data_IF_829121247879
#
_entry.id   IF_829121247879
#
_cell.length_a   1.000
_cell.length_b   1.000
_cell.length_c   1.000
_cell.angle_alpha   90.00
_cell.angle_beta   90.00
_cell.angle_gamma   90.00
#
_symmetry.space_group_name_H-M   'P 1'
#
loop_
_entity.id
_entity.type
_entity.pdbx_description
1 polymer ?
#
# COMPACT_ATOMS: atom_id res chain seq x y z
N UNK A 1 -9.52 3.86 -8.81
CA UNK A 1 -8.92 2.98 -8.52
C UNK A 1 -9.70 2.07 -8.95
N UNK A 2 -9.39 0.88 -10.10
CA UNK A 2 -10.02 -0.57 -11.11
C UNK A 2 -9.21 -1.51 -10.63
N UNK A 3 -9.23 -2.67 -10.14
CA UNK A 3 -8.49 -4.30 -9.82
C UNK A 3 -9.31 -5.08 -10.83
N UNK A 4 -9.17 -5.56 -11.52
CA UNK A 4 -9.26 -6.59 -12.16
C UNK A 4 -9.13 -8.02 -12.25
N UNK A 5 -9.68 -8.83 -11.76
CA UNK A 5 -9.54 -10.21 -12.21
C UNK A 5 -10.87 -11.32 -12.17
N UNK A 6 -9.98 -12.40 -12.65
CA UNK A 6 -11.01 -13.66 -12.87
C UNK A 6 -12.52 -13.11 -13.29
N UNK A 7 -12.33 -12.27 -14.57
CA UNK A 7 -13.57 -11.62 -15.03
C UNK A 7 -14.60 -11.25 -13.80
N UNK A 8 -14.05 -10.19 -12.51
CA UNK A 8 -14.60 -9.51 -12.19
C UNK A 8 -13.57 -8.28 -11.93
N UNK A 9 -14.46 -7.33 -11.29
CA UNK A 9 -13.93 -5.90 -11.16
C UNK A 9 -13.87 -5.39 -9.82
N UNK A 10 -13.30 -4.80 -9.18
CA UNK A 10 -13.31 -4.24 -7.67
C UNK A 10 -12.80 -2.64 -8.50
N UNK A 11 -13.63 -1.73 -7.94
CA UNK A 11 -13.66 -0.09 -8.00
C UNK A 11 -13.89 0.38 -6.84
N UNK A 12 -12.79 0.71 -6.64
CA UNK A 12 -12.45 2.38 -5.77
C UNK A 12 -12.19 3.64 -6.04
N UNK A 13 -13.65 4.28 -4.88
CA UNK A 13 -13.17 5.68 -5.46
C UNK A 13 -13.26 6.90 -4.17
N UNK A 14 -12.58 7.64 -4.24
CA UNK A 14 -13.17 9.00 -2.75
C UNK A 14 -13.07 10.01 -3.99
N UNK A 15 -13.76 11.34 -2.94
CA UNK A 15 -13.82 12.66 -3.80
C UNK A 15 -12.49 13.40 -3.16
N UNK A 16 -11.85 12.82 -2.44
CA UNK A 16 -10.38 13.20 -2.19
C UNK A 16 -9.17 12.33 -2.86
N UNK A 17 -7.93 12.68 -3.23
CA UNK A 17 -7.12 12.57 -3.36
C UNK A 17 -6.22 11.26 -2.38
N UNK A 18 -6.09 10.21 -2.74
CA UNK A 18 -5.71 8.63 -1.85
C UNK A 18 -4.55 8.16 -2.52
N UNK A 19 -3.87 7.95 -1.62
CA UNK A 19 -2.87 6.17 -2.12
C UNK A 19 -2.83 5.04 -2.05
N UNK A 20 -2.42 4.48 -2.89
CA UNK A 20 -3.32 2.98 -2.89
C UNK A 20 -1.85 2.47 -3.28
N UNK A 21 -1.25 0.42 -2.88
CA UNK A 21 -0.41 -0.37 -3.41
C UNK A 21 -1.49 -1.50 -3.21
N UNK A 22 -1.09 -2.23 -4.29
CA UNK A 22 -1.23 -3.74 -4.38
C UNK A 22 -0.16 -4.97 -4.65
N UNK A 23 -0.18 -5.68 -3.48
CA UNK A 23 1.23 -6.39 -3.61
C UNK A 23 0.75 -7.81 -3.52
N UNK A 24 1.78 -8.69 -3.57
CA UNK A 24 1.87 -10.69 -3.10
C UNK A 24 2.29 -10.72 -2.02
N UNK A 25 2.45 -9.99 -1.27
CA UNK A 25 3.34 -9.94 -0.14
C UNK A 25 2.53 -9.19 1.12
N UNK A 26 3.19 -10.04 2.41
CA UNK A 26 2.59 -8.93 3.43
C UNK A 26 3.59 -8.18 3.83
N UNK A 27 3.12 -6.99 4.64
CA UNK A 27 4.05 -5.64 5.20
C UNK A 27 5.16 -6.29 5.75
N UNK A 28 4.47 -7.26 6.74
CA UNK A 28 5.69 -8.12 7.75
C UNK A 28 6.62 -8.62 6.82
N UNK A 29 6.29 -9.70 5.76
CA UNK A 29 7.43 -10.50 4.83
C UNK A 29 8.59 -8.73 4.54
N UNK A 30 8.00 -8.47 3.53
CA UNK A 30 8.65 -6.86 2.83
C UNK A 30 9.51 -6.87 3.95
N UNK A 31 9.44 -6.63 5.31
CA UNK A 31 9.78 -5.65 6.18
C UNK A 31 10.92 -6.77 7.02
N UNK A 32 10.52 -7.85 6.83
CA UNK A 32 11.58 -9.49 7.31
C UNK A 32 12.42 -9.68 6.11
N UNK A 33 12.15 -9.35 5.38
CA UNK A 33 13.35 -10.18 4.23
C UNK A 33 14.41 -9.50 3.51
N UNK A 34 15.16 -10.28 3.65
CA UNK A 34 16.60 -9.64 2.98
C UNK A 34 16.89 -9.40 1.50
N UNK A 35 15.97 -10.85 0.64
CA UNK A 35 16.53 -11.12 -0.91
C UNK A 35 15.12 -11.04 -0.96
N UNK A 36 14.80 -10.91 -2.37
CA UNK A 36 13.61 -11.34 -2.76
C UNK A 36 12.95 -12.70 -3.14
N UNK A 37 13.81 -13.73 -2.86
CA UNK A 37 14.21 -14.66 -2.68
C UNK A 37 13.24 -15.98 -1.65
N UNK A 38 13.32 -15.08 -0.73
CA UNK A 38 12.75 -14.92 0.79
C UNK A 38 11.42 -14.88 1.03
N UNK A 39 10.71 -14.05 0.13
CA UNK A 39 9.06 -13.35 0.26
C UNK A 39 8.54 -14.44 -0.38
N UNK A 40 7.56 -15.02 0.69
CA UNK A 40 6.10 -15.76 0.31
C UNK A 40 5.27 -15.06 -0.43
N UNK A 41 4.97 -16.01 -2.01
CA UNK A 41 3.66 -15.40 -2.69
C UNK A 41 2.83 -15.60 -2.55
N UNK A 42 1.87 -14.76 -2.00
CA UNK A 42 0.33 -15.08 -1.38
C UNK A 42 -0.61 -15.17 -2.32
N UNK A 43 -0.32 -15.05 -3.66
CA UNK A 43 -0.93 -15.45 -4.72
C UNK A 43 -1.07 -16.84 -5.38
N UNK A 44 0.00 -17.36 -4.86
CA UNK A 44 0.79 -19.05 -5.14
C UNK A 44 0.37 -19.64 -3.91
N UNK A 45 -0.19 -18.84 -2.61
CA UNK A 45 -0.91 -19.98 -1.59
C UNK A 45 -1.64 -21.33 -1.43
N UNK A 46 -1.38 -22.36 -1.00
CA UNK A 46 -2.03 -23.38 -1.32
C UNK A 46 -3.66 -23.60 -0.77
N UNK A 47 -3.25 -22.19 0.46
CA UNK A 47 -4.97 -21.90 1.41
C UNK A 47 -5.04 -20.91 1.01
N UNK A 48 -6.60 -20.07 0.51
CA UNK A 48 -6.76 -18.63 0.48
C UNK A 48 -5.44 -18.14 -0.29
N UNK A 49 -5.84 -18.25 -1.47
CA UNK A 49 -4.49 -17.57 -1.94
C UNK A 49 -5.13 -15.94 -2.37
N UNK A 50 -4.66 -14.79 -2.19
CA UNK A 50 -4.82 -13.63 -2.56
C UNK A 50 -3.99 -12.26 -2.45
N UNK A 51 -4.62 -10.89 -2.58
CA UNK A 51 -3.70 -9.83 -2.95
C UNK A 51 -4.08 -8.60 -1.43
N UNK A 52 -2.61 -8.10 -1.15
CA UNK A 52 -2.46 -6.88 -0.16
C UNK A 52 -3.11 -6.31 -1.20
N UNK A 53 -3.98 -5.34 -0.55
CA UNK A 53 -4.34 -4.27 -1.21
C UNK A 53 -4.25 -2.83 0.01
N UNK A 54 -3.38 -2.02 -0.05
CA UNK A 54 -3.52 -1.10 1.08
C UNK A 54 -4.10 0.54 0.86
N UNK A 55 -4.74 0.94 1.45
CA UNK A 55 -5.20 2.05 0.90
C UNK A 55 -5.01 3.48 1.78
N UNK A 56 -4.24 4.72 1.55
CA UNK A 56 -3.85 5.53 2.57
C UNK A 56 -4.41 6.85 1.99
N UNK A 57 -4.93 7.51 3.14
CA UNK A 57 -5.19 8.58 3.52
C UNK A 57 -4.30 9.61 2.60
N UNK A 58 -3.06 9.74 3.40
CA UNK A 58 -1.70 10.23 3.43
C UNK A 58 -0.67 9.07 3.51
N UNK A 59 0.60 10.05 2.51
CA UNK A 59 1.45 8.75 2.60
C UNK A 59 2.64 9.71 3.34
N UNK A 60 3.63 9.97 4.11
CA UNK A 60 5.14 10.58 4.12
C UNK A 60 5.61 10.28 3.25
N UNK A 61 6.36 11.36 2.45
CA UNK A 61 7.84 10.94 1.66
C UNK A 61 8.86 10.58 2.74
N UNK A 62 9.68 9.67 1.35
CA UNK A 62 10.49 8.43 2.18
C UNK A 62 12.06 9.64 2.31
N UNK A 63 12.07 10.56 1.54
CA UNK A 63 13.15 11.58 1.98
C UNK A 63 14.86 10.92 1.55
N UNK A 64 15.83 11.44 1.88
CA UNK A 64 17.04 10.49 1.48
C UNK A 64 17.90 10.06 2.71
N UNK A 65 17.10 10.39 3.74
CA UNK A 65 17.27 9.94 5.32
C UNK A 65 18.52 8.28 5.30
N UNK A 66 19.01 7.59 4.24
CA UNK A 66 19.88 6.53 4.33
C UNK A 66 21.55 7.66 4.25
N UNK A 67 21.57 8.65 3.41
CA UNK A 67 22.37 9.44 3.22
C UNK A 67 22.25 10.73 2.82
N UNK A 68 21.92 11.79 3.94
CA UNK A 68 21.61 13.09 3.21
C UNK A 68 20.06 13.02 4.43
N UNK A 69 19.14 14.73 4.03
CA UNK A 69 18.14 15.21 4.86
C UNK A 69 17.12 14.27 4.57
N UNK A 70 16.58 14.13 5.98
CA UNK A 70 15.32 13.16 6.07
C UNK A 70 14.19 13.97 5.09
N UNK A 71 12.91 12.86 5.15
CA UNK A 71 12.11 14.38 4.54
C UNK A 71 11.88 16.02 4.92
N UNK A 72 11.84 16.19 4.05
CA UNK A 72 11.31 18.25 4.21
C UNK A 72 10.11 18.44 4.67
N UNK A 73 9.49 19.23 5.36
CA UNK A 73 8.71 19.37 6.28
C UNK A 73 7.39 19.50 5.20
N UNK A 74 6.89 20.20 3.76
CA UNK A 74 6.05 19.79 3.47
C UNK A 74 5.79 18.36 2.87
N UNK A 75 6.25 17.66 3.00
CA UNK A 75 6.05 16.27 2.65
C UNK A 75 5.50 14.97 4.05
N UNK A 76 6.00 15.97 5.21
CA UNK A 76 6.09 15.09 6.72
C UNK A 76 4.56 14.91 6.77
N UNK A 77 3.68 13.90 7.54
CA UNK A 77 2.70 13.74 8.36
C UNK A 77 2.77 14.05 9.38
N UNK A 78 2.16 14.97 10.35
CA UNK A 78 2.12 14.81 11.92
C UNK A 78 0.88 14.40 12.09
N UNK A 79 1.31 14.23 13.75
CA UNK A 79 -0.10 13.59 14.27
C UNK A 79 -1.24 14.19 14.08
N UNK A 80 -2.33 13.95 13.97
CA UNK A 80 -3.18 14.15 13.88
C UNK A 80 -4.84 13.69 13.07
N UNK A 81 -5.58 14.32 13.35
CA UNK A 81 -7.20 13.64 12.22
C UNK A 81 -6.56 13.96 10.30
N UNK A 82 -6.81 12.50 10.11
CA UNK A 82 -6.75 12.30 8.57
C UNK A 82 -8.11 11.84 8.12
N UNK A 83 -9.06 12.07 7.35
CA UNK A 83 -9.50 11.13 6.99
C UNK A 83 -9.78 11.21 5.40
N UNK A 84 -10.32 9.93 4.90
CA UNK A 84 -11.02 9.32 4.25
C UNK A 84 -11.89 8.65 4.22
N UNK A 85 -13.13 9.39 2.49
CA UNK A 85 -14.33 8.52 2.67
C UNK A 85 -14.21 7.59 1.39
N UNK A 86 -14.63 6.46 1.17
CA UNK A 86 -14.60 5.29 0.12
C UNK A 86 -15.60 5.08 -0.58
N UNK A 87 -15.93 5.00 -1.50
CA UNK A 87 -17.08 4.37 -1.87
C UNK A 87 -16.50 3.04 -3.14
N UNK A 88 -16.85 2.03 -2.81
CA UNK A 88 -16.33 0.55 -2.97
C UNK A 88 -17.85 -0.58 -3.87
N UNK A 89 -17.37 -0.74 -4.95
CA UNK A 89 -18.52 -1.78 -5.88
C UNK A 89 -17.67 -2.39 -6.53
#
# INVERSE_FOLDING_TARGET
>A
MELNGGGKSLHIQSLTPFSFSVLKYTVADLFKCNHPAELTDLTQAAENPHWMLTIDAAHRGVGTGACGPDTLEPYRIRPGVYKLSLRVW
#
